data_IF_397297383644
#
_entry.id   IF_397297383644
#
_cell.length_a   1.000
_cell.length_b   1.000
_cell.length_c   1.000
_cell.angle_alpha   90.00
_cell.angle_beta   90.00
_cell.angle_gamma   90.00
#
_symmetry.space_group_name_H-M   'P 1'
#
loop_
_entity.id
_entity.type
_entity.pdbx_description
1 polymer ?
#
# COMPACT_ATOMS: atom_id res chain seq x y z
N UNK A 1 -17.31 -15.80 3.64
CA UNK A 1 -16.88 -14.83 3.73
C UNK A 1 -17.04 -14.55 1.77
N UNK A 2 -16.57 -13.90 1.17
CA UNK A 2 -16.68 -14.36 -0.21
C UNK A 2 -15.14 -12.86 -0.72
N UNK A 3 -14.05 -13.07 -1.77
CA UNK A 3 -13.24 -12.20 -1.95
C UNK A 3 -13.80 -10.83 -2.68
N UNK A 4 -12.96 -9.99 -2.05
CA UNK A 4 -13.15 -8.41 -2.35
C UNK A 4 -12.07 -7.62 -2.71
N UNK A 5 -12.52 -7.10 -3.76
CA UNK A 5 -11.07 -6.10 -4.70
C UNK A 5 -10.67 -4.93 -3.24
N UNK A 6 -11.71 -4.55 -2.73
CA UNK A 6 -11.68 -3.30 -1.63
C UNK A 6 -10.28 -4.34 -0.99
N UNK A 7 -10.28 -5.32 -0.22
CA UNK A 7 -9.79 -5.69 1.19
C UNK A 7 -8.51 -6.23 0.61
N UNK A 8 -8.41 -6.81 -0.80
CA UNK A 8 -6.89 -6.85 -1.83
C UNK A 8 -5.53 -5.48 -1.81
N UNK A 9 -7.07 -4.60 -1.83
CA UNK A 9 -5.92 -3.23 -2.08
C UNK A 9 -5.85 -2.96 -0.29
N UNK A 10 -6.40 -3.09 0.18
CA UNK A 10 -5.86 -2.41 1.38
C UNK A 10 -5.04 -3.85 2.35
N UNK A 11 -4.39 -4.48 1.79
CA UNK A 11 -3.67 -5.62 2.16
C UNK A 11 -1.97 -4.92 1.63
N UNK A 12 -2.68 -4.99 -0.23
CA UNK A 12 -1.17 -4.23 -1.06
C UNK A 12 -1.01 -3.11 -0.83
N UNK A 13 -1.42 -2.00 0.28
CA UNK A 13 -1.10 -1.20 0.53
C UNK A 13 -0.24 -1.34 1.64
N UNK A 14 -1.40 -2.43 3.32
CA UNK A 14 -0.18 -2.20 4.08
C UNK A 14 0.28 -3.02 4.70
N UNK A 15 0.47 -3.97 3.86
CA UNK A 15 1.20 -5.74 4.04
C UNK A 15 2.64 -5.25 4.23
N UNK A 16 3.60 -4.48 3.81
CA UNK A 16 5.24 -4.11 4.36
C UNK A 16 4.81 -3.34 5.86
N UNK A 17 4.24 -2.33 5.80
CA UNK A 17 3.89 -1.97 7.32
C UNK A 17 3.56 -2.85 8.16
N UNK A 18 2.47 -4.14 8.21
CA UNK A 18 1.89 -4.78 9.25
C UNK A 18 3.55 -5.90 9.18
N UNK A 19 3.99 -6.18 7.94
CA UNK A 19 5.25 -7.17 7.96
C UNK A 19 6.38 -6.37 9.18
N UNK A 20 7.17 -5.41 8.86
CA UNK A 20 7.69 -3.84 9.87
C UNK A 20 6.91 -3.99 11.14
N UNK A 21 5.71 -3.74 11.71
CA UNK A 21 5.37 -4.04 12.74
C UNK A 21 5.71 -5.31 13.65
N UNK A 22 5.44 -6.39 13.08
CA UNK A 22 5.52 -7.84 13.06
C UNK A 22 6.78 -8.29 13.35
N UNK A 23 7.99 -7.90 12.43
CA UNK A 23 9.46 -7.64 13.09
C UNK A 23 9.94 -6.74 14.31
N UNK A 24 9.17 -5.76 14.92
CA UNK A 24 9.43 -4.83 15.96
C UNK A 24 8.73 -5.54 17.13
N UNK A 25 7.72 -5.61 17.25
CA UNK A 25 6.68 -5.96 17.68
C UNK A 25 6.17 -7.70 18.29
N UNK A 26 6.72 -8.31 17.40
CA UNK A 26 6.36 -9.87 17.63
C UNK A 26 4.30 -10.19 17.74
N UNK A 27 3.72 -9.40 16.76
CA UNK A 27 2.95 -10.20 16.50
C UNK A 27 2.45 -10.28 14.39
N UNK A 28 1.33 -11.56 14.82
CA UNK A 28 1.83 -11.85 13.18
C UNK A 28 1.26 -10.78 11.93
N UNK A 29 1.87 -10.28 11.26
CA UNK A 29 1.25 -9.14 10.34
C UNK A 29 0.33 -10.02 9.90
N UNK A 30 -0.16 -11.24 9.39
CA UNK A 30 -1.69 -11.84 9.15
C UNK A 30 -2.68 -11.11 10.38
N UNK A 31 -2.11 -11.05 11.02
CA UNK A 31 -3.09 -10.67 12.78
C UNK A 31 -3.38 -9.36 12.37
N UNK A 32 -2.44 -8.30 12.68
CA UNK A 32 -2.70 -6.90 12.02
C UNK A 32 -3.11 -6.74 10.85
N UNK A 33 -2.76 -7.07 9.83
CA UNK A 33 -3.72 -6.95 8.27
C UNK A 33 -4.94 -7.19 8.78
N UNK A 34 -5.50 -8.64 9.21
CA UNK A 34 -7.11 -9.18 9.40
C UNK A 34 -8.03 -8.17 10.50
N UNK A 35 -6.72 -7.75 11.44
CA UNK A 35 -7.76 -6.29 12.13
C UNK A 35 -8.07 -5.41 11.48
N UNK A 36 -6.59 -4.76 11.07
CA UNK A 36 -6.69 -3.47 10.45
C UNK A 36 -8.27 -3.27 8.92
N UNK A 37 -8.01 -4.44 8.74
CA UNK A 37 -8.78 -4.45 7.41
C UNK A 37 -10.55 -4.68 7.97
N UNK A 38 -10.65 -5.32 8.84
CA UNK A 38 -12.09 -5.65 9.79
C UNK A 38 -12.42 -4.36 10.58
N UNK A 39 -11.30 -3.79 11.39
CA UNK A 39 -12.15 -2.81 12.19
C UNK A 39 -12.16 -1.52 11.71
N UNK A 40 -11.38 -0.88 10.14
CA UNK A 40 -11.40 -0.18 9.81
C UNK A 40 -12.64 0.01 8.18
N UNK A 41 -13.26 -0.84 8.11
CA UNK A 41 -13.87 -1.17 7.07
C UNK A 41 -12.92 -1.07 5.89
N UNK A 42 -12.46 -1.70 5.71
CA UNK A 42 -10.81 -1.58 4.80
C UNK A 42 -10.23 -0.30 4.34
N UNK A 43 -10.29 0.12 5.65
CA UNK A 43 -9.39 2.01 5.55
C UNK A 43 -10.82 3.43 4.95
N UNK A 44 -11.94 2.20 5.14
CA UNK A 44 -13.30 3.61 5.05
C UNK A 44 -14.27 4.01 6.01
N UNK A 45 -13.98 3.53 7.29
CA UNK A 45 -14.60 3.91 8.69
C UNK A 45 -14.30 4.98 8.95
N UNK A 46 -15.32 5.78 9.48
CA UNK A 46 -15.08 7.56 9.93
C UNK A 46 -13.73 7.56 10.69
N UNK A 47 -13.40 6.39 11.50
CA UNK A 47 -12.14 6.32 12.34
C UNK A 47 -11.12 6.28 11.72
N UNK A 48 -11.25 5.39 10.39
CA UNK A 48 -9.90 5.44 9.56
C UNK A 48 -10.03 6.61 8.96
N UNK A 49 -10.89 7.20 8.03
CA UNK A 49 -10.53 7.98 7.08
C UNK A 49 -10.44 9.85 7.94
N UNK A 50 -11.00 9.72 8.66
CA UNK A 50 -10.94 11.42 9.61
C UNK A 50 -9.81 11.31 10.78
N UNK A 51 -9.86 9.84 11.20
CA UNK A 51 -8.85 9.76 13.04
C UNK A 51 -7.54 9.35 12.46
N UNK A 52 -7.71 8.80 11.13
CA UNK A 52 -6.34 7.77 11.13
C UNK A 52 -6.50 5.98 11.62
N UNK A 53 -7.37 6.06 12.56
CA UNK A 53 -7.38 4.48 13.36
C UNK A 53 -7.85 3.64 12.75
N UNK A 54 -6.97 3.11 12.45
CA UNK A 54 -7.58 1.64 11.61
C UNK A 54 -7.97 0.49 12.35
N UNK A 55 -7.83 0.48 14.07
CA UNK A 55 -8.00 -0.20 15.03
C UNK A 55 -8.90 -0.08 15.90
N UNK A 56 -9.72 1.00 15.96
CA UNK A 56 -10.67 1.05 16.75
C UNK A 56 -9.59 1.59 18.24
N UNK A 57 -8.92 1.98 18.22
CA UNK A 57 -8.75 2.35 19.52
C UNK A 57 -8.87 3.20 20.68
N UNK A 58 -9.36 2.63 21.53
CA UNK A 58 -10.03 3.66 22.34
C UNK A 58 -8.88 5.22 23.45
N UNK A 59 -9.62 5.87 23.95
CA UNK A 59 -8.92 7.05 24.22
C UNK A 59 -7.99 6.49 25.99
N UNK A 60 -8.23 5.33 26.48
CA UNK A 60 -7.58 5.35 27.74
C UNK A 60 -6.52 5.50 28.05
N UNK A 61 -6.72 6.84 29.06
CA UNK A 61 -5.33 6.78 29.05
C UNK A 61 -4.30 8.13 28.13
N UNK A 62 -5.23 8.27 27.27
CA UNK A 62 -4.79 8.72 26.13
C UNK A 62 -4.75 10.32 25.99
N UNK A 63 -3.37 10.72 25.72
CA UNK A 63 -3.18 12.85 25.61
C UNK A 63 -3.41 13.17 24.33
N UNK A 64 -3.07 12.54 23.43
CA UNK A 64 -3.33 13.27 21.93
C UNK A 64 -4.82 13.44 21.70
N UNK A 65 -4.68 14.13 20.25
CA UNK A 65 -5.65 13.98 19.61
C UNK A 65 -6.96 12.98 19.51
N UNK A 66 -7.96 13.15 19.75
CA UNK A 66 -9.41 12.34 19.96
C UNK A 66 -10.71 12.79 19.15
N UNK A 67 -11.45 12.16 18.77
CA UNK A 67 -12.79 12.48 18.72
C UNK A 67 -13.73 11.79 19.25
N UNK A 68 -15.17 11.99 18.90
CA UNK A 68 -16.05 11.06 19.04
C UNK A 68 -16.90 10.06 18.00
N UNK A 69 -17.17 8.91 18.50
CA UNK A 69 -17.84 8.26 18.00
C UNK A 69 -18.76 7.11 18.21
N UNK A 70 -20.11 7.38 17.93
CA UNK A 70 -20.80 6.10 18.40
C UNK A 70 -20.28 4.43 17.89
N UNK A 71 -20.08 3.57 18.78
CA UNK A 71 -19.23 2.36 18.20
C UNK A 71 -20.44 1.02 19.19
N UNK A 72 -19.73 1.12 20.02
CA UNK A 72 -20.56 0.08 21.04
C UNK A 72 -21.76 0.77 22.22
N UNK A 73 -20.98 1.98 22.51
CA UNK A 73 -22.01 3.33 23.20
C UNK A 73 -21.99 4.41 22.32
N UNK A 74 -22.80 5.21 23.00
CA UNK A 74 -23.04 6.02 22.62
C UNK A 74 -21.83 7.37 23.11
N UNK A 75 -21.35 8.22 22.35
CA UNK A 75 -20.39 9.14 22.71
C UNK A 75 -18.91 8.48 23.05
N UNK A 76 -18.43 7.46 22.45
CA UNK A 76 -17.10 6.93 22.96
C UNK A 76 -16.05 7.98 21.97
N UNK A 77 -15.10 8.11 23.04
CA UNK A 77 -13.52 8.57 22.88
C UNK A 77 -12.57 7.42 21.85
N UNK A 78 -12.21 8.14 20.81
CA UNK A 78 -11.01 7.04 19.83
C UNK A 78 -9.96 8.47 20.14
N UNK A 79 -8.89 7.56 19.94
CA UNK A 79 -7.41 8.36 19.65
C UNK A 79 -7.66 8.57 18.03
N UNK A 80 -6.73 9.41 18.06
CA UNK A 80 -6.74 10.34 16.25
C UNK A 80 -5.47 10.32 16.25
N UNK A 81 -4.78 9.61 14.98
CA UNK A 81 -3.78 9.97 14.56
C UNK A 81 -3.14 10.93 13.52
N UNK A 82 -1.53 11.52 13.44
CA UNK A 82 -1.67 12.10 11.66
C UNK A 82 -1.81 11.20 10.75
N UNK A 83 -1.41 10.04 10.59
CA UNK A 83 -1.20 9.16 9.75
C UNK A 83 -1.75 7.67 10.01
N UNK A 84 -1.44 7.14 8.89
CA UNK A 84 -2.34 5.20 9.54
C UNK A 84 -0.75 4.72 9.98
N UNK A 85 0.01 5.12 9.75
CA UNK A 85 1.73 4.17 10.61
C UNK A 85 1.67 4.81 11.91
N UNK A 86 1.25 5.76 12.59
CA UNK A 86 0.81 6.22 13.81
C UNK A 86 -0.02 4.72 14.42
N UNK A 87 -1.00 4.58 13.83
CA UNK A 87 -2.26 3.87 14.59
C UNK A 87 -1.59 2.72 14.30
N UNK A 88 -1.18 2.48 13.76
CA UNK A 88 -0.31 0.48 13.61
C UNK A 88 0.74 0.43 14.81
N UNK A 89 1.34 1.55 15.16
CA UNK A 89 2.04 1.58 16.53
C UNK A 89 1.67 1.84 17.68
N UNK A 90 0.62 1.99 17.58
CA UNK A 90 -0.07 2.45 18.63
C UNK A 90 -0.78 1.37 19.15
N UNK A 91 -1.26 0.65 17.74
CA UNK A 91 -2.06 -0.90 18.12
C UNK A 91 -1.07 -1.82 18.73
N UNK A 92 0.38 -1.68 17.75
CA UNK A 92 1.38 -2.80 18.09
C UNK A 92 1.71 -2.71 19.57
N UNK A 93 1.96 -1.57 20.18
CA UNK A 93 2.40 -1.22 21.33
C UNK A 93 1.26 -1.31 22.32
N UNK A 94 -0.06 -0.71 22.24
CA UNK A 94 -1.25 -1.57 23.23
C UNK A 94 -1.41 -2.44 23.48
N UNK A 95 -1.11 -3.96 22.14
CA UNK A 95 -1.09 -5.34 22.40
C UNK A 95 0.59 -5.29 23.12
N UNK A 96 1.36 -5.41 22.67
CA UNK A 96 2.87 -5.69 23.52
C UNK A 96 3.08 -5.15 24.91
N UNK A 97 2.37 -3.96 25.25
CA UNK A 97 2.68 -3.57 26.40
C UNK A 97 1.76 -3.39 27.25
N UNK A 98 0.45 -3.98 27.16
CA UNK A 98 -0.79 -4.66 27.95
C UNK A 98 -0.68 -6.25 28.34
N UNK A 99 -0.53 -5.94 30.16
CA UNK A 99 -0.50 -7.50 30.41
C UNK A 99 -1.70 -8.29 30.62
N UNK A 100 -2.45 -7.60 29.81
CA UNK A 100 -3.93 -8.69 29.35
C UNK A 100 -3.84 -9.31 27.87
N UNK A 101 -2.85 -9.01 27.42
CA UNK A 101 -2.06 -9.63 25.83
C UNK A 101 -1.16 -10.57 26.45
N UNK A 102 -0.75 -10.51 27.31
CA UNK A 102 0.71 -10.62 27.63
C UNK A 102 1.39 -12.18 27.01
N UNK A 103 -0.21 -12.89 27.29
CA UNK A 103 -0.31 -14.50 27.02
C UNK A 103 0.07 -15.05 25.65
N UNK A 104 -0.23 -14.11 24.41
CA UNK A 104 -0.30 -14.60 23.11
C UNK A 104 1.62 -14.25 22.60
N UNK A 105 2.20 -13.55 23.22
CA UNK A 105 3.64 -13.25 22.95
C UNK A 105 4.40 -14.72 23.46
N UNK A 106 3.76 -15.68 23.89
CA UNK A 106 4.31 -16.75 24.01
C UNK A 106 3.82 -18.01 22.86
N UNK A 107 2.99 -17.74 22.05
CA UNK A 107 2.77 -18.06 20.76
C UNK A 107 3.57 -17.94 19.54
N UNK A 108 3.68 -19.01 18.73
CA UNK A 108 4.61 -19.03 17.59
C UNK A 108 3.84 -17.75 16.21
N UNK A 109 4.92 -16.51 15.76
CA UNK A 109 4.42 -15.72 14.73
C UNK A 109 3.45 -16.31 13.64
N UNK A 110 3.64 -17.68 13.67
CA UNK A 110 2.64 -18.67 12.32
C UNK A 110 1.35 -19.10 13.41
N UNK A 111 1.18 -19.04 14.46
CA UNK A 111 -0.09 -19.59 14.94
C UNK A 111 -0.99 -18.25 14.77
N UNK A 112 -1.58 -17.93 13.47
CA UNK A 112 -2.99 -16.71 13.50
C UNK A 112 -4.20 -17.05 14.37
N UNK A 113 -4.35 -18.77 14.01
CA UNK A 113 -5.35 -19.30 14.78
C UNK A 113 -5.49 -19.39 16.37
N UNK A 114 -4.36 -19.69 17.21
CA UNK A 114 -3.98 -18.95 18.40
C UNK A 114 -4.44 -18.11 19.11
N UNK A 115 -3.60 -16.99 17.98
CA UNK A 115 -3.52 -15.44 18.14
C UNK A 115 -5.22 -14.61 18.04
N UNK A 116 -6.03 -15.49 17.18
CA UNK A 116 -7.38 -14.47 16.73
C UNK A 116 -8.05 -14.96 18.06
N UNK A 117 -7.88 -16.93 18.42
CA UNK A 117 -8.64 -17.06 19.83
C UNK A 117 -8.33 -16.17 21.01
N UNK A 118 -6.97 -16.19 21.06
CA UNK A 118 -6.52 -15.76 22.46
C UNK A 118 -6.44 -14.31 22.24
N UNK A 119 -7.02 -13.25 21.34
CA UNK A 119 -7.19 -11.75 21.56
C UNK A 119 -8.57 -11.57 22.23
N UNK A 120 -9.73 -12.52 21.02
CA UNK A 120 -11.13 -12.64 21.60
C UNK A 120 -11.26 -13.07 23.09
N UNK A 121 -10.52 -14.03 23.30
CA UNK A 121 -10.58 -14.75 24.89
C UNK A 121 -9.66 -13.53 26.17
N UNK A 122 -8.68 -12.60 25.31
CA UNK A 122 -8.25 -11.52 26.39
C UNK A 122 -9.44 -10.28 26.66
N UNK A 123 -10.38 -10.04 25.52
CA UNK A 123 -11.63 -9.34 25.69
C UNK A 123 -11.06 -7.96 24.44
N UNK A 124 -10.80 -8.20 23.41
CA UNK A 124 -9.87 -7.35 22.35
C UNK A 124 -11.53 -6.95 22.00
N UNK A 125 -12.42 -8.02 21.56
CA UNK A 125 -13.55 -7.49 20.99
C UNK A 125 -14.92 -8.46 21.83
N UNK A 126 -16.13 -7.67 22.15
CA UNK A 126 -17.53 -8.30 22.36
C UNK A 126 -17.87 -9.42 21.30
N UNK A 127 -17.91 -9.39 19.92
CA UNK A 127 -17.91 -9.96 19.17
C UNK A 127 -17.82 -11.88 18.98
N UNK A 128 -18.78 -12.18 19.75
CA UNK A 128 -19.07 -14.25 19.87
C UNK A 128 -17.88 -14.87 18.28
N UNK A 129 -18.20 -14.27 17.60
CA UNK A 129 -17.32 -14.39 16.14
C UNK A 129 -16.00 -13.82 16.04
N UNK A 130 -15.68 -13.04 16.41
CA UNK A 130 -14.28 -12.13 16.22
C UNK A 130 -13.08 -13.42 16.14
N UNK A 131 -12.67 -14.37 16.54
CA UNK A 131 -11.78 -14.59 15.82
C UNK A 131 -11.87 -16.07 15.15
N UNK A 132 -13.11 -16.35 14.32
CA UNK A 132 -13.59 -17.08 13.50
C UNK A 132 -13.58 -16.21 11.96
N UNK A 133 -13.77 -14.52 12.33
CA UNK A 133 -13.83 -13.74 11.25
C UNK A 133 -12.17 -13.41 10.91
N UNK A 134 -11.50 -13.30 11.75
CA UNK A 134 -10.01 -13.10 11.74
C UNK A 134 -9.57 -14.23 10.93
N UNK A 135 -9.86 -15.53 11.22
CA UNK A 135 -9.41 -16.79 10.54
C UNK A 135 -9.91 -16.85 9.15
N UNK A 136 -10.87 -16.20 8.92
CA UNK A 136 -11.45 -16.61 7.64
C UNK A 136 -11.01 -15.29 6.76
N UNK A 137 -10.36 -14.31 7.01
CA UNK A 137 -9.76 -13.10 6.45
C UNK A 137 -8.53 -13.47 6.02
N UNK A 138 -7.52 -14.22 6.90
CA UNK A 138 -6.32 -14.52 6.87
C UNK A 138 -6.15 -15.71 5.96
N UNK A 139 -6.88 -16.82 6.23
CA UNK A 139 -7.17 -17.74 4.76
C UNK A 139 -7.35 -17.75 4.12
N UNK A 140 -8.42 -16.58 3.82
CA UNK A 140 -9.24 -16.24 2.38
C UNK A 140 -8.34 -15.40 1.20
N UNK A 141 -7.26 -14.69 1.97
CA UNK A 141 -6.18 -13.68 1.08
C UNK A 141 -4.60 -14.10 1.42
N UNK A 142 -4.79 -15.41 2.16
CA UNK A 142 -3.41 -16.01 2.13
C UNK A 142 -2.38 -15.13 3.07
N UNK A 143 -3.15 -14.04 4.29
CA UNK A 143 -1.99 -13.33 4.58
C UNK A 143 -1.22 -14.05 5.94
N UNK A 144 -1.19 -15.12 6.16
CA UNK A 144 -0.47 -16.22 6.56
C UNK A 144 0.93 -16.58 6.22
N UNK A 145 0.76 -15.99 4.83
CA UNK A 145 2.39 -16.08 4.27
C UNK A 145 3.28 -14.94 4.54
N UNK A 146 2.50 -14.06 5.23
CA UNK A 146 3.62 -12.79 5.57
C UNK A 146 3.96 -13.13 6.74
N UNK A 147 3.51 -14.32 7.90
CA UNK A 147 4.14 -14.39 8.97
C UNK A 147 5.63 -14.89 9.05
N UNK A 148 5.76 -15.02 7.98
CA UNK A 148 7.24 -15.88 7.65
C UNK A 148 7.76 -15.04 6.87
N UNK A 149 7.40 -13.67 6.56
CA UNK A 149 8.36 -12.49 5.91
C UNK A 149 9.62 -12.39 7.09
N UNK A 150 11.38 -11.96 6.96
CA UNK A 150 12.05 -11.95 7.20
C UNK A 150 12.50 -10.14 6.67
N UNK A 151 12.22 -9.66 5.89
CA UNK A 151 12.42 -8.60 5.26
C UNK A 151 10.66 -8.09 5.07
N UNK A 152 10.98 -6.66 4.34
CA UNK A 152 9.59 -5.82 3.95
C UNK A 152 10.65 -4.68 3.20
N UNK A 153 9.77 -4.45 2.64
CA UNK A 153 9.65 -2.80 1.49
C UNK A 153 9.47 -1.72 2.05
N UNK A 154 10.98 -1.08 2.55
CA UNK A 154 11.09 -0.02 3.09
C UNK A 154 9.87 1.16 2.79
N UNK A 155 9.96 1.52 1.70
CA UNK A 155 9.39 2.21 0.64
C UNK A 155 8.11 2.27 0.90
N UNK A 156 7.37 1.26 0.23
CA UNK A 156 6.16 0.68 0.84
C UNK A 156 5.41 0.94 2.21
N UNK A 157 6.26 0.48 3.00
CA UNK A 157 5.78 0.39 4.82
C UNK A 157 5.89 1.74 5.07
N UNK A 158 6.86 2.30 4.72
CA UNK A 158 7.07 4.24 5.21
C UNK A 158 5.33 4.52 4.30
N UNK A 159 5.60 4.94 3.23
CA UNK A 159 4.51 5.63 2.56
C UNK A 159 3.12 5.25 2.88
N UNK A 160 2.65 3.99 2.68
CA UNK A 160 1.24 3.60 3.39
C UNK A 160 1.13 3.58 4.70
N UNK A 161 2.31 4.19 5.92
CA UNK A 161 1.99 4.85 7.09
C UNK A 161 1.66 5.91 7.04
N UNK A 162 2.73 6.86 6.10
CA UNK A 162 2.74 8.20 6.28
C UNK A 162 1.81 9.23 5.63
N UNK A 163 1.35 8.43 4.24
CA UNK A 163 1.05 9.40 3.25
C UNK A 163 -0.42 10.06 3.56
N UNK A 164 -0.62 11.35 3.07
CA UNK A 164 -1.67 11.74 2.52
C UNK A 164 -3.10 12.04 1.54
N UNK A 165 -3.80 11.67 2.03
CA UNK A 165 -4.45 11.89 0.17
C UNK A 165 -4.51 13.41 0.23
N UNK A 166 -4.19 13.69 -0.64
CA UNK A 166 -4.07 15.01 -1.49
C UNK A 166 -5.11 15.78 -1.94
N UNK A 167 -6.11 14.85 -2.48
CA UNK A 167 -7.68 15.09 -2.91
C UNK A 167 -8.61 14.98 -2.22
N UNK A 168 -9.99 15.86 -2.06
CA UNK A 168 -11.01 15.79 -1.41
C UNK A 168 -11.59 14.09 -1.28
N UNK A 169 -11.44 13.38 -2.24
CA UNK A 169 -12.17 12.18 -1.83
C UNK A 169 -11.55 11.43 -0.57
N UNK A 170 -10.34 11.39 -0.23
CA UNK A 170 -9.49 10.94 1.32
C UNK A 170 -8.89 9.75 0.40
N UNK A 171 -8.57 9.06 -0.90
CA UNK A 171 -7.54 8.04 -0.92
C UNK A 171 -6.61 7.90 -1.47
N UNK A 172 -6.35 7.27 -0.95
CA UNK A 172 -4.22 7.42 -1.86
C UNK A 172 -4.34 6.80 -3.22
N UNK A 173 -3.43 7.18 -4.04
CA UNK A 173 -3.28 6.42 -5.05
C UNK A 173 -2.72 4.99 -4.90
N UNK A 174 -3.31 4.15 -5.26
CA UNK A 174 -2.37 2.69 -4.86
C UNK A 174 -0.87 2.45 -5.54
N UNK A 175 -0.48 2.48 -4.79
CA UNK A 175 1.02 2.01 -5.75
C UNK A 175 1.24 0.96 -6.11
N UNK A 176 2.09 0.53 -6.79
CA UNK A 176 2.25 -1.22 -7.84
C UNK A 176 3.63 -1.01 -7.76
N UNK A 177 4.15 -2.34 -7.86
CA UNK A 177 5.63 -2.59 -8.21
C UNK A 177 5.87 -3.40 -9.73
N UNK A 178 6.90 -2.65 -10.65
CA UNK A 178 7.06 -3.27 -11.54
C UNK A 178 8.44 -2.74 -12.03
N UNK A 179 9.13 -3.74 -12.65
CA UNK A 179 10.70 -3.63 -13.49
C UNK A 179 11.40 -3.12 -12.18
N UNK A 180 11.40 -3.92 -11.05
CA UNK A 180 12.27 -3.24 -9.86
C UNK A 180 12.19 -1.56 -9.59
N UNK A 181 10.61 -1.15 -9.84
CA UNK A 181 10.43 0.13 -9.35
C UNK A 181 8.97 -0.05 -9.16
N UNK A 182 8.63 1.62 -8.62
CA UNK A 182 7.02 1.48 -8.24
C UNK A 182 6.58 2.52 -9.02
N UNK A 183 5.16 2.74 -9.33
CA UNK A 183 4.00 3.05 -10.13
C UNK A 183 3.12 3.01 -9.45
N UNK A 184 2.43 4.17 -10.16
CA UNK A 184 0.67 4.72 -9.81
C UNK A 184 -0.12 4.79 -11.00
N UNK A 185 -1.22 4.83 -11.55
CA UNK A 185 -1.64 5.65 -12.14
C UNK A 185 -2.29 6.94 -11.84
N UNK A 186 -2.14 7.88 -12.71
CA UNK A 186 -2.72 8.72 -12.39
C UNK A 186 -4.04 8.73 -12.75
N UNK A 187 -4.72 9.83 -11.78
CA UNK A 187 -6.03 10.16 -11.74
C UNK A 187 -6.27 11.79 -12.81
N UNK A 188 -7.71 11.76 -13.15
CA UNK A 188 -7.64 12.64 -14.23
C UNK A 188 -7.13 14.19 -13.30
N UNK A 189 -6.54 14.62 -13.91
CA UNK A 189 -5.67 16.51 -13.13
C UNK A 189 -4.91 16.30 -12.46
N UNK A 190 -4.29 15.15 -12.18
CA UNK A 190 -2.68 14.98 -11.22
C UNK A 190 -1.65 15.70 -11.92
N UNK A 191 -0.99 15.81 -11.06
CA UNK A 191 0.07 16.90 -11.53
C UNK A 191 1.21 16.08 -10.13
N UNK A 192 2.35 16.40 -10.81
CA UNK A 192 3.63 15.70 -10.31
C UNK A 192 3.59 17.02 -8.55
N UNK A 193 3.63 17.63 -8.81
CA UNK A 193 3.46 18.80 -7.26
C UNK A 193 2.21 17.60 -6.12
N UNK A 194 1.25 16.95 -6.22
CA UNK A 194 0.21 16.90 -5.61
C UNK A 194 0.90 15.20 -5.16
N UNK A 195 1.23 14.52 -6.33
CA UNK A 195 1.76 13.52 -6.01
C UNK A 195 3.33 13.42 -5.75
N UNK A 196 3.94 14.09 -5.71
CA UNK A 196 5.24 14.06 -4.89
C UNK A 196 4.94 14.73 -3.48
N UNK A 197 3.51 15.61 -2.53
CA UNK A 197 3.48 15.72 -1.09
C UNK A 197 2.24 14.64 -0.80
N UNK A 198 1.87 13.55 -1.87
CA UNK A 198 1.33 12.22 -1.57
C UNK A 198 2.08 11.20 -0.94
N UNK A 199 3.13 11.24 -1.78
CA UNK A 199 4.31 10.29 -1.92
C UNK A 199 5.31 10.57 -0.97
N UNK A 200 5.47 11.88 -0.04
CA UNK A 200 6.58 12.76 0.40
C UNK A 200 7.86 12.28 -0.34
N UNK A 201 7.46 12.49 -2.00
CA UNK A 201 8.74 12.51 -2.80
C UNK A 201 9.04 14.17 -3.67
N UNK A 202 10.04 14.18 -3.92
CA UNK A 202 10.17 15.29 -4.81
C UNK A 202 9.38 15.47 -6.32
N UNK A 203 8.42 15.91 -6.61
CA UNK A 203 7.39 15.94 -7.36
C UNK A 203 8.40 16.40 -8.64
N UNK A 204 9.57 17.58 -8.67
CA UNK A 204 10.40 17.53 -9.52
C UNK A 204 11.04 16.53 -9.92
N UNK A 205 11.69 15.39 -9.04
CA UNK A 205 12.41 14.06 -9.75
C UNK A 205 11.26 13.03 -10.05
N UNK A 206 10.36 13.03 -9.94
CA UNK A 206 8.55 12.41 -10.11
C UNK A 206 9.07 12.33 -11.87
N UNK A 207 8.56 13.73 -12.47
CA UNK A 207 8.47 14.25 -13.23
C UNK A 207 9.74 13.89 -14.39
N UNK A 208 11.07 13.90 -13.70
CA UNK A 208 12.31 13.94 -14.05
C UNK A 208 12.29 12.16 -14.99
N UNK A 209 11.76 11.68 -13.61
CA UNK A 209 11.67 9.98 -14.10
C UNK A 209 10.95 9.42 -15.05
N UNK A 210 9.81 9.96 -15.37
CA UNK A 210 8.91 9.88 -16.07
C UNK A 210 8.92 11.12 -17.68
N UNK A 211 10.35 11.56 -17.55
CA UNK A 211 10.80 12.16 -18.83
C UNK A 211 9.22 13.01 -18.68
N UNK A 212 9.02 14.37 -18.21
CA UNK A 212 7.74 15.11 -18.41
C UNK A 212 8.34 16.25 -17.80
N UNK A 213 7.61 17.39 -18.35
CA UNK A 213 8.12 18.65 -17.41
C UNK A 213 6.87 18.63 -16.25
N UNK A 214 7.38 19.18 -15.21
CA UNK A 214 6.82 19.32 -13.73
C UNK A 214 5.39 19.77 -13.23
N UNK A 215 5.45 20.97 -14.27
CA UNK A 215 4.11 21.48 -14.38
C UNK A 215 2.85 20.53 -15.45
N UNK A 216 3.46 19.85 -16.04
CA UNK A 216 2.00 18.60 -17.16
C UNK A 216 1.17 18.26 -15.76
N UNK A 217 0.06 18.46 -16.44
CA UNK A 217 -1.13 17.90 -16.06
C UNK A 217 -1.27 16.41 -16.41
N UNK A 218 -1.58 15.19 -15.50
CA UNK A 218 -1.91 14.08 -16.40
C UNK A 218 -3.17 13.54 -16.59
N UNK A 219 -3.15 12.57 -17.16
CA UNK A 219 -4.85 11.86 -16.91
C UNK A 219 -4.94 10.71 -16.71
N UNK A 220 -6.21 10.42 -16.75
CA UNK A 220 -6.51 9.26 -16.00
C UNK A 220 -5.96 8.14 -16.85
N UNK A 221 -5.20 7.34 -16.02
CA UNK A 221 -4.47 5.95 -16.73
C UNK A 221 -3.22 5.86 -16.85
N UNK A 222 -2.39 7.12 -16.91
CA UNK A 222 -1.24 7.59 -17.17
C UNK A 222 -0.67 6.61 -16.51
N UNK A 223 0.74 5.56 -16.51
CA UNK A 223 1.57 5.34 -15.50
C UNK A 223 2.77 6.18 -15.02
N UNK A 224 3.02 6.58 -13.73
CA UNK A 224 3.52 7.52 -13.09
C UNK A 224 4.83 6.66 -12.42
N UNK A 225 5.76 7.22 -12.72
CA UNK A 225 6.93 6.09 -12.08
C UNK A 225 7.33 6.94 -10.84
N UNK A 226 7.81 6.24 -9.51
CA UNK A 226 8.05 7.03 -8.60
C UNK A 226 9.80 7.13 -8.37
N UNK A 227 10.36 6.56 -9.03
CA UNK A 227 11.92 5.96 -8.93
C UNK A 227 12.58 6.36 -10.38
N UNK A 228 13.64 6.52 -10.81
CA UNK A 228 14.65 6.38 -11.63
C UNK A 228 13.86 4.61 -13.27
N UNK A 229 13.50 4.96 -13.83
CA UNK A 229 12.66 3.80 -14.57
C UNK A 229 14.26 2.87 -15.03
N UNK A 230 14.38 1.57 -15.51
CA UNK A 230 15.18 1.14 -15.83
C UNK A 230 15.74 1.04 -17.01
N UNK A 231 17.25 0.61 -17.51
CA UNK A 231 17.51 0.78 -18.56
C UNK A 231 17.15 -0.30 -19.90
N UNK A 232 16.28 -1.69 -19.41
CA UNK A 232 15.77 -2.72 -20.13
C UNK A 232 14.73 -3.12 -19.46
N UNK A 233 13.67 -3.80 -19.96
CA UNK A 233 12.68 -4.16 -19.65
C UNK A 233 12.91 -5.90 -18.90
N UNK A 234 12.13 -6.05 -18.02
CA UNK A 234 12.62 -7.59 -17.36
C UNK A 234 12.80 -8.94 -17.84
N UNK A 235 13.28 -9.63 -17.62
CA UNK A 235 14.16 -10.63 -18.36
C UNK A 235 12.97 -11.42 -18.55
N UNK A 236 11.65 -11.26 -18.79
CA UNK A 236 10.86 -12.20 -18.92
C UNK A 236 10.10 -11.89 -20.62
N UNK A 237 11.05 -10.22 -20.83
CA UNK A 237 10.99 -10.13 -22.53
C UNK A 237 11.80 -10.42 -23.46
N UNK A 238 13.29 -10.87 -22.69
CA UNK A 238 14.76 -11.42 -22.98
C UNK A 238 14.15 -12.52 -24.61
N UNK A 239 14.79 -11.66 -25.69
CA UNK A 239 14.04 -11.99 -26.81
C UNK A 239 12.81 -12.23 -27.18
N UNK A 240 11.73 -11.45 -26.83
CA UNK A 240 10.62 -11.27 -27.20
C UNK A 240 10.45 -9.29 -27.44
N UNK A 241 10.50 -9.08 -28.52
CA UNK A 241 10.19 -7.70 -28.76
C UNK A 241 8.67 -7.31 -28.98
N UNK A 242 8.42 -5.75 -28.55
CA UNK A 242 7.30 -5.48 -28.73
C UNK A 242 6.86 -5.17 -30.36
N UNK A 243 5.67 -5.53 -30.54
CA UNK A 243 5.16 -5.21 -31.90
C UNK A 243 4.67 -3.36 -31.71
N UNK A 244 4.85 -2.83 -32.41
CA UNK A 244 4.43 -1.85 -32.35
C UNK A 244 2.64 -1.73 -32.62
N UNK A 245 2.02 -1.10 -31.75
CA UNK A 245 0.23 -1.03 -32.37
C UNK A 245 -0.29 0.47 -31.93
N UNK A 246 -1.49 0.47 -33.02
CA UNK A 246 -2.16 1.61 -33.24
C UNK A 246 -2.08 2.54 -32.01
N UNK A 247 -2.12 3.47 -32.08
CA UNK A 247 -1.58 4.91 -31.22
C UNK A 247 -0.90 4.83 -30.27
N UNK A 248 0.36 3.23 -30.76
CA UNK A 248 1.76 3.99 -29.57
C UNK A 248 2.83 4.64 -30.07
N UNK A 249 3.08 5.13 -28.97
CA UNK A 249 4.77 5.83 -29.11
C UNK A 249 5.97 5.66 -28.51
N UNK A 250 6.53 5.56 -28.81
CA UNK A 250 8.13 5.27 -28.02
C UNK A 250 8.08 5.45 -26.70
N UNK A 251 7.24 6.67 -26.24
CA UNK A 251 7.02 7.02 -24.93
C UNK A 251 6.25 6.61 -23.98
N UNK A 252 4.78 5.99 -24.76
CA UNK A 252 4.12 4.99 -24.58
C UNK A 252 4.67 3.49 -23.72
N UNK A 253 5.41 3.26 -24.82
CA UNK A 253 6.01 2.00 -25.15
C UNK A 253 6.96 2.09 -23.91
N UNK A 254 7.63 2.80 -23.59
CA UNK A 254 8.87 3.33 -22.55
C UNK A 254 8.34 3.19 -21.10
N UNK A 255 7.01 3.64 -21.04
CA UNK A 255 6.33 3.54 -19.88
C UNK A 255 5.55 2.46 -19.60
N UNK A 256 5.17 1.82 -20.73
CA UNK A 256 4.66 0.14 -20.65
C UNK A 256 5.62 -1.15 -20.05
N UNK A 257 6.97 -0.81 -20.45
CA UNK A 257 7.88 -1.59 -19.72
C UNK A 257 8.66 -1.32 -18.64
N UNK A 258 8.35 0.32 -18.41
CA UNK A 258 9.47 0.69 -17.18
C UNK A 258 10.84 1.36 -17.68
N UNK A 259 10.78 1.74 -18.58
CA UNK A 259 12.11 1.79 -19.15
C UNK A 259 12.41 3.44 -19.52
N UNK A 260 13.45 3.19 -19.50
CA UNK A 260 13.52 4.97 -20.36
C UNK A 260 14.02 5.16 -21.25
N UNK A 261 13.19 6.26 -22.15
CA UNK A 261 13.00 6.76 -23.69
C UNK A 261 13.82 6.50 -24.57
N UNK A 262 15.30 7.07 -23.78
CA UNK A 262 16.75 6.99 -24.31
C UNK A 262 17.10 5.69 -24.37
N UNK A 263 16.73 5.06 -23.29
CA UNK A 263 17.02 3.64 -23.55
C UNK A 263 16.48 2.56 -24.41
N UNK A 264 15.11 2.91 -24.85
CA UNK A 264 14.38 2.30 -26.25
C UNK A 264 15.03 2.88 -26.97
N UNK A 265 15.21 4.15 -27.26
CA UNK A 265 15.32 4.40 -28.68
C UNK A 265 17.00 3.96 -28.95
N UNK A 266 18.06 3.99 -28.00
CA UNK A 266 19.53 3.61 -27.93
C UNK A 266 19.58 1.73 -28.29
N UNK A 267 18.75 0.89 -27.83
CA UNK A 267 18.69 -0.41 -27.83
C UNK A 267 18.22 -0.72 -29.51
N UNK A 268 17.64 0.13 -29.73
CA UNK A 268 16.82 -0.38 -31.32
C UNK A 268 17.92 0.58 -32.63
N UNK A 269 18.93 1.21 -31.81
CA UNK A 269 19.46 1.62 -33.02
C UNK A 269 18.91 2.95 -33.56
N UNK A 270 17.96 3.66 -33.01
CA UNK A 270 17.30 4.65 -33.72
C UNK A 270 17.42 6.02 -33.03
N UNK A 271 17.33 7.00 -33.82
CA UNK A 271 17.62 8.14 -33.30
C UNK A 271 16.24 9.09 -33.03
N UNK A 272 16.44 9.62 -31.94
CA UNK A 272 15.30 10.42 -31.09
C UNK A 272 14.19 10.99 -31.99
N UNK A 273 14.06 11.05 -32.96
CA UNK A 273 13.36 11.50 -34.27
C UNK A 273 12.76 10.74 -34.85
N UNK A 274 13.26 9.29 -34.62
CA UNK A 274 12.71 8.46 -35.70
C UNK A 274 11.13 8.12 -35.15
N UNK A 275 10.35 8.08 -35.99
CA UNK A 275 8.89 7.74 -35.97
C UNK A 275 8.70 6.50 -36.50
N UNK A 276 8.01 5.65 -35.55
CA UNK A 276 7.86 4.13 -35.31
C UNK A 276 6.58 4.04 -35.94
N UNK A 277 6.09 2.80 -36.51
CA UNK A 277 5.37 2.32 -37.44
C UNK A 277 4.80 1.21 -36.82
N UNK A 278 3.32 0.86 -37.38
CA UNK A 278 2.57 0.06 -36.66
C UNK A 278 3.23 -1.45 -37.53
N UNK A 279 3.35 -2.55 -36.25
CA UNK A 279 4.31 -3.93 -36.40
C UNK A 279 5.56 -3.64 -36.67
N UNK A 280 6.40 -2.75 -36.21
CA UNK A 280 7.50 -2.88 -36.21
C UNK A 280 7.86 -3.30 -35.08
N UNK A 281 9.10 -3.93 -35.42
CA UNK A 281 9.49 -4.64 -33.85
C UNK A 281 10.68 -3.79 -33.14
N UNK A 282 10.23 -3.35 -31.70
CA UNK A 282 11.51 -2.95 -30.82
C UNK A 282 11.72 -3.83 -29.75
N UNK A 283 12.94 -4.10 -29.46
CA UNK A 283 13.58 -4.61 -28.58
C UNK A 283 13.65 -3.67 -27.07
N UNK A 284 13.02 -4.41 -26.45
CA UNK A 284 12.53 -3.73 -24.80
C UNK A 284 13.46 -4.43 -23.68
N UNK A 285 14.24 -5.69 -24.46
CA UNK A 285 15.28 -5.89 -23.11
C UNK A 285 16.83 -5.88 -23.64
#
# INVERSE_FOLDING_TARGET
MRWSSQYQTYFDQYKDLAIEQMLRHRIPASITLAQGVFESAAGRSLLATQGNNHFGIKCHGWSGRSMTYNDDAIGECFRVYDNPGESYEDHSKFLSQNQRYARLFSLSLTDYRGWAHGLKACGYATNPRYAYKLIEIIELYKLYLYDRAKEYDHFMAKHSGVAQPVRQNGQLHPIRIYNKNYYMMAREGDTFKAIGKETELSGRKIAKYNERNYHDVLHAGEIVYLKKKQKRASKAFKNKPHIVQPGESMYSIAQRYGIRLKSLYKKNKLSPDHQITVGEQLRVY
#
